data_IF_060339038585
#
_entry.id   IF_060339038585
#
_cell.length_a   1.000
_cell.length_b   1.000
_cell.length_c   1.000
_cell.angle_alpha   90.00
_cell.angle_beta   90.00
_cell.angle_gamma   90.00
#
_symmetry.space_group_name_H-M   'P 1'
#
loop_
_entity.id
_entity.type
_entity.pdbx_description
1 polymer ?
#
# COMPACT_ATOMS: atom_id res chain seq x y z
N UNK A 1 17.41 -36.08 -39.35
CA UNK A 1 17.38 -36.64 -37.56
C UNK A 1 16.87 -35.49 -37.06
N UNK A 2 15.52 -35.04 -36.46
CA UNK A 2 15.62 -34.35 -35.28
C UNK A 2 16.35 -34.74 -34.03
N UNK A 3 17.05 -34.11 -33.52
CA UNK A 3 17.52 -33.91 -32.21
C UNK A 3 16.54 -34.22 -31.54
N UNK A 4 16.11 -34.89 -30.59
CA UNK A 4 15.19 -34.51 -29.86
C UNK A 4 15.71 -33.19 -28.59
N UNK A 5 15.29 -32.30 -28.73
CA UNK A 5 15.57 -31.46 -27.45
C UNK A 5 15.54 -31.87 -26.36
N UNK A 6 16.20 -32.24 -25.31
CA UNK A 6 16.19 -32.19 -24.12
C UNK A 6 15.54 -31.94 -22.93
N UNK A 7 14.43 -32.16 -22.35
CA UNK A 7 14.00 -31.31 -21.84
C UNK A 7 14.54 -30.19 -20.62
N UNK A 8 14.78 -29.52 -20.70
CA UNK A 8 15.48 -28.12 -19.45
C UNK A 8 15.09 -28.32 -18.25
N UNK A 9 15.70 -29.03 -17.49
CA UNK A 9 15.38 -29.09 -16.14
C UNK A 9 15.46 -28.01 -15.69
N UNK A 10 14.16 -27.50 -14.91
CA UNK A 10 13.99 -26.41 -14.41
C UNK A 10 15.17 -25.52 -13.21
N UNK A 11 15.31 -24.35 -13.23
CA UNK A 11 16.50 -24.30 -12.16
C UNK A 11 15.62 -24.75 -10.47
N UNK A 12 16.71 -24.75 -9.80
CA UNK A 12 16.36 -25.64 -8.50
C UNK A 12 16.05 -24.06 -8.08
N UNK A 13 14.82 -24.32 -6.35
CA UNK A 13 14.58 -23.01 -5.59
C UNK A 13 15.88 -22.76 -4.96
N UNK A 14 16.78 -23.68 -4.09
CA UNK A 14 17.13 -23.50 -2.85
C UNK A 14 18.40 -22.03 -3.25
N UNK A 15 19.07 -21.72 -4.34
CA UNK A 15 20.19 -20.66 -4.63
C UNK A 15 18.46 -19.24 -4.15
N UNK A 16 17.32 -19.52 -4.38
CA UNK A 16 16.78 -17.87 -4.17
C UNK A 16 16.22 -18.12 -2.43
N UNK A 17 16.74 -18.58 -1.87
CA UNK A 17 16.85 -18.59 -0.53
C UNK A 17 17.00 -16.79 -0.04
N UNK A 18 18.15 -16.31 -0.16
CA UNK A 18 17.95 -15.37 0.25
C UNK A 18 16.77 -14.10 -0.46
N UNK A 19 16.32 -14.12 -1.54
CA UNK A 19 15.15 -13.70 -1.99
C UNK A 19 14.14 -14.09 -1.44
N UNK A 20 13.76 -14.95 -0.76
CA UNK A 20 12.44 -15.62 -0.02
C UNK A 20 12.44 -14.94 1.25
N UNK A 21 13.69 -15.15 1.75
CA UNK A 21 14.23 -14.36 3.16
C UNK A 21 13.46 -13.04 3.23
N UNK A 22 14.01 -12.19 2.31
CA UNK A 22 14.02 -10.59 1.86
C UNK A 22 12.54 -10.27 1.63
N UNK A 23 12.32 -11.05 0.70
CA UNK A 23 10.46 -10.67 0.70
C UNK A 23 9.41 -11.04 1.39
N UNK A 24 10.08 -11.92 2.85
CA UNK A 24 9.16 -12.35 3.94
C UNK A 24 9.05 -11.41 4.61
N UNK A 25 10.36 -11.07 5.11
CA UNK A 25 10.90 -9.86 5.75
C UNK A 25 10.43 -8.71 5.17
N UNK A 26 10.37 -8.23 4.17
CA UNK A 26 9.55 -7.07 3.88
C UNK A 26 8.80 -7.04 3.49
N UNK A 27 7.85 -7.79 3.69
CA UNK A 27 6.67 -8.02 3.65
C UNK A 27 5.57 -8.16 5.27
N UNK A 28 6.60 -8.16 5.94
CA UNK A 28 6.18 -8.26 7.59
C UNK A 28 5.58 -9.67 7.60
N UNK A 29 5.15 -10.84 6.74
CA UNK A 29 4.63 -11.68 6.81
C UNK A 29 5.49 -12.96 7.79
N UNK A 30 4.58 -13.14 8.79
CA UNK A 30 4.97 -14.11 9.52
C UNK A 30 5.34 -15.62 9.11
N UNK A 31 6.31 -16.05 8.72
CA UNK A 31 6.69 -17.06 8.28
C UNK A 31 8.34 -17.52 8.57
N UNK A 32 8.69 -18.71 8.27
CA UNK A 32 10.35 -18.83 8.47
C UNK A 32 10.65 -19.67 7.16
N UNK A 33 11.61 -19.31 6.18
CA UNK A 33 12.00 -20.01 5.36
C UNK A 33 13.20 -21.07 5.82
N UNK A 34 13.34 -22.34 5.31
CA UNK A 34 14.27 -23.42 4.86
C UNK A 34 15.06 -23.59 3.75
N UNK A 35 16.11 -24.53 4.01
CA UNK A 35 16.12 -25.49 2.38
C UNK A 35 15.81 -26.95 2.89
N UNK A 36 15.06 -27.07 1.78
CA UNK A 36 15.33 -28.84 2.08
C UNK A 36 16.36 -29.72 0.65
N UNK A 37 17.34 -30.22 0.80
CA UNK A 37 17.96 -30.48 -0.57
C UNK A 37 18.27 -29.14 -1.43
N UNK A 38 17.30 -29.46 -2.90
CA UNK A 38 17.46 -28.32 -3.48
C UNK A 38 15.81 -27.31 -3.95
N UNK A 39 15.24 -27.91 -2.76
CA UNK A 39 13.87 -27.38 -2.59
C UNK A 39 13.87 -25.99 -1.27
N UNK A 40 13.17 -25.09 -1.52
CA UNK A 40 12.50 -24.01 -0.21
C UNK A 40 11.52 -24.41 0.46
N UNK A 41 11.07 -24.52 1.83
CA UNK A 41 10.04 -24.51 2.81
C UNK A 41 10.14 -23.46 3.24
N UNK A 42 8.46 -22.68 3.17
CA UNK A 42 8.21 -21.73 3.79
C UNK A 42 7.41 -22.09 4.58
N UNK A 43 7.61 -22.25 6.36
CA UNK A 43 6.69 -22.31 7.27
C UNK A 43 5.77 -21.00 7.74
N UNK A 44 4.31 -21.13 7.85
CA UNK A 44 3.58 -20.37 7.46
C UNK A 44 2.85 -20.08 9.19
N UNK A 45 2.86 -18.69 10.23
CA UNK A 45 2.64 -18.46 11.35
C UNK A 45 1.37 -17.69 10.86
N UNK A 46 1.47 -16.88 9.75
CA UNK A 46 0.32 -15.55 9.65
C UNK A 46 -1.07 -16.20 9.61
N UNK A 47 -1.94 -15.75 10.47
CA UNK A 47 -3.07 -15.62 10.54
C UNK A 47 -3.49 -14.40 9.11
N UNK A 48 -2.74 -13.96 8.04
CA UNK A 48 -3.37 -12.74 7.13
C UNK A 48 -2.97 -14.17 5.92
N UNK A 49 -2.39 -15.44 5.97
CA UNK A 49 -2.47 -16.47 4.64
C UNK A 49 -3.55 -16.45 4.21
N UNK A 50 -3.72 -16.69 2.83
CA UNK A 50 -5.03 -16.70 2.49
C UNK A 50 -5.57 -18.00 2.23
N UNK A 51 -4.92 -18.66 3.44
CA UNK A 51 -5.81 -20.39 3.68
C UNK A 51 -5.84 -20.34 5.21
N UNK A 52 -6.81 -20.76 5.63
CA UNK A 52 -7.05 -21.32 7.00
C UNK A 52 -6.35 -21.96 8.15
N UNK A 53 -5.21 -22.07 7.79
CA UNK A 53 -3.77 -23.07 8.28
C UNK A 53 -4.08 -24.55 8.23
N UNK A 54 -5.31 -24.95 6.98
CA UNK A 54 -4.94 -25.99 6.89
C UNK A 54 -4.38 -26.64 5.64
N UNK A 55 -4.12 -27.46 5.24
CA UNK A 55 -3.16 -28.76 4.46
C UNK A 55 -3.56 -28.62 3.09
N UNK A 56 -4.96 -28.92 3.31
CA UNK A 56 -5.62 -29.21 1.93
C UNK A 56 -5.90 -27.82 1.31
N UNK A 57 -6.52 -26.74 2.29
CA UNK A 57 -7.05 -25.49 1.81
C UNK A 57 -5.80 -24.65 1.10
N UNK A 58 -4.58 -25.14 1.81
CA UNK A 58 -3.57 -24.29 1.13
C UNK A 58 -2.67 -25.27 0.06
N UNK A 59 -2.57 -26.21 -0.26
CA UNK A 59 -2.79 -27.23 -1.59
C UNK A 59 -3.48 -26.74 -2.28
N UNK A 60 -5.35 -26.33 -2.32
CA UNK A 60 -5.83 -26.07 -3.12
C UNK A 60 -5.51 -24.68 -3.42
N UNK A 61 -4.90 -23.68 -2.84
CA UNK A 61 -4.81 -22.50 -3.02
C UNK A 61 -3.38 -22.43 -3.96
N UNK A 62 -2.60 -22.82 -3.42
CA UNK A 62 -1.37 -23.52 -4.46
C UNK A 62 -1.42 -23.54 -5.85
N UNK A 63 -2.49 -24.69 -6.19
CA UNK A 63 -2.92 -25.06 -7.47
C UNK A 63 -3.84 -24.09 -7.94
N UNK A 64 -4.40 -23.39 -7.28
CA UNK A 64 -5.43 -22.26 -7.81
C UNK A 64 -4.30 -21.12 -8.45
N UNK A 65 -3.71 -20.78 -7.88
CA UNK A 65 -2.15 -19.58 -7.85
C UNK A 65 -1.27 -20.20 -8.98
N UNK A 66 -1.28 -21.54 -9.52
CA UNK A 66 -0.17 -21.85 -10.07
C UNK A 66 1.27 -22.31 -9.47
N UNK A 67 1.19 -22.22 -8.14
CA UNK A 67 2.13 -22.31 -7.52
C UNK A 67 2.50 -24.30 -7.94
N UNK A 68 3.73 -24.38 -8.18
CA UNK A 68 3.98 -25.56 -8.30
C UNK A 68 5.20 -25.97 -7.49
N UNK A 69 4.22 -27.02 -6.61
CA UNK A 69 4.80 -27.78 -5.42
C UNK A 69 4.06 -28.38 -4.15
N UNK A 70 4.36 -28.47 -2.85
CA UNK A 70 3.30 -28.98 -1.68
C UNK A 70 3.33 -28.53 -0.71
N UNK A 71 1.69 -28.58 0.05
CA UNK A 71 1.57 -28.35 1.16
C UNK A 71 1.89 -29.41 2.69
N UNK A 72 2.21 -29.42 3.60
CA UNK A 72 2.23 -29.88 4.38
C UNK A 72 2.30 -29.21 5.64
N UNK A 73 2.00 -30.06 7.10
CA UNK A 73 2.22 -29.58 8.04
C UNK A 73 2.98 -30.37 9.10
N UNK A 74 3.44 -28.85 10.00
CA UNK A 74 4.89 -29.32 11.12
C UNK A 74 4.11 -30.08 12.28
N UNK A 75 4.41 -30.49 13.18
CA UNK A 75 3.66 -31.48 14.14
C UNK A 75 3.24 -30.29 14.94
N UNK A 76 3.46 -28.77 15.24
CA UNK A 76 2.81 -27.88 15.90
C UNK A 76 1.38 -27.37 15.24
N UNK A 77 1.20 -28.01 14.11
CA UNK A 77 0.01 -27.44 13.73
C UNK A 77 0.64 -26.03 12.14
N UNK A 78 1.72 -25.96 12.07
CA UNK A 78 1.91 -25.13 11.07
C UNK A 78 1.76 -25.48 9.85
N UNK A 79 1.32 -25.00 8.42
CA UNK A 79 1.36 -25.13 7.12
C UNK A 79 2.76 -24.39 6.78
N UNK A 80 3.58 -25.72 6.19
CA UNK A 80 4.53 -25.51 5.28
C UNK A 80 4.48 -25.90 3.60
N UNK A 81 4.79 -24.88 3.12
CA UNK A 81 4.47 -25.06 1.81
C UNK A 81 6.26 -25.00 0.90
N UNK A 82 6.22 -25.89 0.56
CA UNK A 82 7.57 -26.85 -0.21
C UNK A 82 7.41 -26.53 -1.60
N UNK A 83 8.47 -25.76 -2.24
CA UNK A 83 8.72 -25.31 -3.64
C UNK A 83 10.05 -25.94 -4.33
N UNK A 84 10.17 -26.77 -5.59
CA UNK A 84 11.29 -26.93 -5.29
C UNK A 84 11.94 -26.12 -6.84
N UNK A 85 11.67 -25.62 -6.97
CA UNK A 85 11.48 -24.55 -8.26
C UNK A 85 11.76 -23.36 -8.81
N UNK A 86 12.99 -22.33 -8.93
CA UNK A 86 12.92 -21.08 -8.92
C UNK A 86 11.38 -20.14 -9.29
N UNK A 87 11.06 -21.08 -10.28
CA UNK A 87 9.48 -20.28 -10.73
C UNK A 87 8.41 -20.06 -9.86
N UNK A 88 8.33 -21.67 -9.24
CA UNK A 88 7.36 -21.52 -8.03
C UNK A 88 7.69 -20.63 -7.25
N UNK A 89 8.97 -20.10 -6.36
CA UNK A 89 9.13 -19.62 -5.70
C UNK A 89 9.11 -17.87 -6.05
N UNK A 90 9.40 -17.52 -7.21
CA UNK A 90 8.83 -16.11 -7.99
C UNK A 90 7.70 -16.30 -8.02
N UNK A 91 6.68 -17.36 -8.33
CA UNK A 91 5.54 -17.10 -7.97
C UNK A 91 5.00 -16.58 -7.08
N UNK A 92 5.41 -17.64 -6.21
CA UNK A 92 4.96 -18.06 -4.38
C UNK A 92 5.19 -16.27 -3.90
N UNK A 93 6.30 -15.21 -3.55
CA UNK A 93 6.62 -14.03 -3.64
C UNK A 93 5.45 -13.29 -4.60
N UNK A 94 5.37 -13.78 -5.70
CA UNK A 94 4.11 -12.45 -6.50
C UNK A 94 3.23 -12.71 -5.86
N UNK A 95 2.52 -13.79 -5.70
CA UNK A 95 0.96 -14.18 -5.30
C UNK A 95 0.93 -13.87 -3.86
N UNK A 96 2.12 -14.14 -3.09
CA UNK A 96 1.83 -14.25 -1.57
C UNK A 96 2.31 -12.59 -1.04
N UNK A 97 3.54 -12.68 -1.42
CA UNK A 97 4.12 -11.85 -0.27
C UNK A 97 3.97 -10.38 -1.09
N UNK A 98 4.15 -10.22 -2.40
CA UNK A 98 3.91 -9.20 -3.03
C UNK A 98 3.00 -7.76 -2.35
N UNK A 99 1.58 -8.65 -2.71
CA UNK A 99 0.71 -7.84 -2.21
C UNK A 99 1.26 -6.83 -0.63
N UNK A 100 1.11 -7.62 -0.07
CA UNK A 100 1.77 -6.93 1.46
C UNK A 100 2.85 -6.00 1.32
N UNK A 101 4.07 -6.54 0.47
CA UNK A 101 5.53 -5.13 0.44
C UNK A 101 4.67 -4.38 -0.43
N UNK A 102 4.00 -4.70 -1.57
CA UNK A 102 3.03 -3.26 -2.04
C UNK A 102 2.49 -2.38 -0.89
N UNK A 103 1.69 -3.03 -0.28
CA UNK A 103 0.75 -2.27 0.41
C UNK A 103 1.43 -1.58 1.60
N UNK A 104 2.46 -1.81 2.85
CA UNK A 104 3.68 -1.27 3.25
C UNK A 104 4.37 -0.04 2.41
N UNK A 105 4.82 -0.69 1.49
CA UNK A 105 5.60 0.74 0.66
C UNK A 105 4.60 1.34 0.24
N UNK A 106 3.54 1.46 0.02
CA UNK A 106 2.60 2.42 -0.40
C UNK A 106 2.35 3.22 0.79
N UNK A 107 2.25 2.54 2.17
CA UNK A 107 1.42 3.12 3.40
C UNK A 107 3.30 4.15 3.82
N UNK A 108 4.15 3.19 3.58
CA UNK A 108 5.54 4.08 3.68
C UNK A 108 5.72 5.70 3.15
N UNK A 109 5.37 5.26 1.36
CA UNK A 109 5.71 6.51 1.07
C UNK A 109 4.56 7.58 1.49
N UNK A 110 2.98 7.31 1.32
CA UNK A 110 2.37 8.10 2.12
C UNK A 110 3.15 9.16 3.01
N UNK A 111 2.81 8.12 4.23
CA UNK A 111 3.96 8.58 5.59
C UNK A 111 5.08 9.85 5.18
N UNK A 112 5.74 9.24 4.33
CA UNK A 112 7.16 9.97 3.60
C UNK A 112 6.41 11.39 2.63
N UNK A 113 5.58 11.34 2.72
CA UNK A 113 5.07 12.48 1.76
C UNK A 113 4.23 13.34 2.51
N UNK A 114 3.34 12.61 3.64
CA UNK A 114 3.52 13.69 4.62
C UNK A 114 3.91 14.73 5.56
N UNK A 115 5.09 13.47 5.68
CA UNK A 115 6.33 14.42 6.25
C UNK A 115 6.58 15.29 6.28
N UNK A 116 7.04 15.40 4.26
CA UNK A 116 7.68 16.10 3.58
C UNK A 116 7.20 17.16 3.34
N UNK A 117 6.02 17.41 3.54
CA UNK A 117 5.06 18.66 3.65
C UNK A 117 4.52 19.27 4.89
N UNK A 118 5.72 18.38 6.00
CA UNK A 118 5.54 19.40 7.61
C UNK A 118 4.21 18.64 8.37
N UNK A 119 2.88 17.58 7.69
CA UNK A 119 2.24 17.16 8.17
C UNK A 119 2.25 16.49 8.76
N UNK A 120 3.47 15.28 9.15
CA UNK A 120 3.60 14.34 9.64
C UNK A 120 3.11 14.60 11.44
N UNK A 121 3.15 15.75 11.76
CA UNK A 121 2.97 15.94 13.32
C UNK A 121 1.14 16.26 13.87
N UNK A 122 0.39 15.93 12.52
CA UNK A 122 -1.16 16.31 12.83
C UNK A 122 -1.74 14.82 11.89
N UNK A 123 -0.80 13.85 11.30
CA UNK A 123 -1.51 13.14 10.56
C UNK A 123 -0.76 11.67 10.96
N UNK A 124 -1.43 10.55 10.66
CA UNK A 124 -0.86 9.66 11.01
C UNK A 124 -1.59 8.47 9.27
N UNK A 125 -0.62 7.34 9.16
CA UNK A 125 -0.95 6.70 8.27
C UNK A 125 -0.70 5.24 8.62
N UNK A 126 -1.56 3.98 8.66
CA UNK A 126 -1.75 3.11 8.99
C UNK A 126 -2.00 1.75 8.14
N UNK A 127 -1.80 0.73 8.26
CA UNK A 127 -1.74 -0.65 7.43
C UNK A 127 -3.07 -1.42 7.92
N UNK A 128 -4.45 -1.32 7.31
CA UNK A 128 -5.44 -2.07 7.78
C UNK A 128 -5.59 -3.52 7.03
N UNK A 129 -6.46 -4.31 7.39
CA UNK A 129 -6.80 -6.12 6.82
C UNK A 129 -6.42 -5.26 5.34
N UNK A 130 -7.42 -4.62 4.45
CA UNK A 130 -7.55 -4.23 3.30
C UNK A 130 -7.33 -2.89 2.73
N UNK A 131 -7.48 -1.92 3.62
CA UNK A 131 -6.88 -0.41 2.91
C UNK A 131 -5.42 0.29 4.26
N UNK A 132 -5.38 1.41 3.94
CA UNK A 132 -4.63 2.10 4.15
C UNK A 132 -5.29 3.47 4.62
N UNK A 133 -5.14 3.29 5.83
CA UNK A 133 -6.21 4.79 6.60
C UNK A 133 -5.05 5.87 6.79
N UNK A 134 -5.37 7.31 6.31
CA UNK A 134 -5.00 8.33 6.34
C UNK A 134 -5.77 8.74 7.40
N UNK A 135 -5.30 9.03 8.73
CA UNK A 135 -5.91 10.54 9.87
C UNK A 135 -5.11 11.66 9.99
N UNK A 136 -6.45 12.30 9.78
CA UNK A 136 -5.29 13.89 9.40
C UNK A 136 -6.21 14.38 11.13
N UNK A 137 -5.59 14.80 11.85
CA UNK A 137 -5.98 14.78 13.18
C UNK A 137 -5.08 15.83 14.08
N UNK A 138 -5.07 17.26 13.94
CA UNK A 138 -4.82 18.48 15.20
C UNK A 138 -5.77 19.26 15.46
N UNK A 139 -5.27 20.18 16.42
CA UNK A 139 -6.09 21.30 16.62
C UNK A 139 -6.41 22.14 15.37
N UNK A 140 -7.79 22.10 15.33
CA UNK A 140 -8.16 22.91 14.01
C UNK A 140 -8.17 22.31 12.20
N UNK A 141 -7.70 21.29 12.97
CA UNK A 141 -7.67 20.03 11.17
C UNK A 141 -6.42 21.20 10.29
N UNK A 142 -5.54 21.82 10.43
CA UNK A 142 -4.44 22.28 9.80
C UNK A 142 -3.72 21.11 8.48
N UNK A 143 -3.73 19.85 9.14
CA UNK A 143 -3.17 18.74 8.55
C UNK A 143 -4.17 18.16 7.64
N UNK A 144 -5.42 18.43 7.58
CA UNK A 144 -6.92 18.03 6.55
C UNK A 144 -6.55 19.26 5.50
N UNK A 145 -6.72 20.65 6.28
CA UNK A 145 -6.52 21.59 5.09
C UNK A 145 -5.12 21.86 4.28
N UNK A 146 -3.96 21.11 4.83
CA UNK A 146 -2.67 21.14 4.09
C UNK A 146 -2.77 19.81 3.27
N UNK A 147 -3.33 18.94 3.68
CA UNK A 147 -3.04 17.52 2.82
C UNK A 147 -4.36 18.01 1.30
N UNK A 148 -5.55 19.14 1.68
CA UNK A 148 -6.09 19.49 0.42
C UNK A 148 -5.39 20.68 -0.49
N UNK A 149 -4.58 21.60 0.25
CA UNK A 149 -3.40 21.93 -0.44
C UNK A 149 -1.90 21.73 -1.81
N UNK A 150 -2.08 20.12 -0.71
CA UNK A 150 -1.36 19.33 -1.56
C UNK A 150 -1.51 18.81 -2.74
N UNK A 151 -3.26 18.48 -2.50
CA UNK A 151 -4.07 18.45 -3.86
C UNK A 151 -4.50 19.34 -4.77
N UNK A 152 -3.88 20.38 -4.26
CA UNK A 152 -4.55 21.76 -5.24
C UNK A 152 -5.42 22.41 -4.91
N UNK A 153 -5.92 21.87 -3.73
CA UNK A 153 -6.89 22.78 -3.11
C UNK A 153 -6.65 23.64 -1.75
N UNK A 154 -5.95 24.55 -1.97
CA UNK A 154 -5.79 25.92 -0.96
C UNK A 154 -7.47 26.48 -0.58
N UNK A 155 -7.85 26.50 0.51
CA UNK A 155 -8.63 27.23 1.38
C UNK A 155 -10.06 25.83 1.02
N UNK A 156 -9.60 25.02 1.32
CA UNK A 156 -10.90 24.22 1.13
C UNK A 156 -11.66 24.26 2.20
N UNK A 157 -11.54 24.67 3.53
CA UNK A 157 -12.14 25.07 4.58
C UNK A 157 -12.89 26.37 4.58
N UNK A 158 -12.81 27.29 3.21
CA UNK A 158 -13.82 28.79 3.28
C UNK A 158 -15.33 28.56 2.72
N UNK A 159 -15.81 29.39 4.59
CA UNK A 159 -16.95 29.35 4.63
C UNK A 159 -17.15 28.42 5.74
N UNK A 160 -16.60 27.27 6.07
CA UNK A 160 -17.18 26.24 7.24
C UNK A 160 -16.50 27.07 8.75
N UNK A 161 -17.41 26.82 9.49
CA UNK A 161 -17.20 26.75 11.02
C UNK A 161 -16.77 25.62 11.27
N UNK A 162 -15.68 25.17 11.74
CA UNK A 162 -14.49 24.26 12.26
C UNK A 162 -15.01 23.42 13.59
N UNK A 163 -15.33 24.19 14.66
CA UNK A 163 -15.55 24.62 15.66
C UNK A 163 -17.63 23.44 15.53
N UNK A 164 -17.95 23.20 14.85
CA UNK A 164 -19.32 22.98 14.79
C UNK A 164 -19.29 21.62 13.77
N UNK A 165 -19.81 20.18 14.48
CA UNK A 165 -19.56 19.03 13.77
C UNK A 165 -20.28 19.13 12.60
N UNK A 166 -21.05 20.43 12.30
CA UNK A 166 -21.23 20.19 10.52
C UNK A 166 -20.31 20.74 9.74
N UNK A 167 -19.53 21.77 10.36
CA UNK A 167 -18.36 22.33 9.29
C UNK A 167 -17.42 20.90 9.19
N UNK A 168 -16.86 20.13 10.42
CA UNK A 168 -16.04 19.27 10.52
C UNK A 168 -16.16 18.09 9.03
N UNK A 169 -17.78 18.19 9.26
CA UNK A 169 -18.38 16.70 8.42
C UNK A 169 -18.51 17.91 7.14
N UNK A 170 -18.64 18.93 7.11
CA UNK A 170 -18.82 19.28 5.56
C UNK A 170 -16.85 19.48 5.07
N UNK A 171 -15.60 19.66 5.55
CA UNK A 171 -14.55 19.58 5.21
C UNK A 171 -14.53 17.93 4.91
N UNK A 172 -14.70 16.81 6.02
CA UNK A 172 -14.66 15.75 5.49
C UNK A 172 -15.13 15.52 3.98
N UNK A 173 -16.30 16.14 3.96
CA UNK A 173 -17.19 15.37 2.27
C UNK A 173 -16.17 16.24 0.86
N UNK A 174 -15.42 17.85 1.53
CA UNK A 174 -15.17 18.38 0.73
C UNK A 174 -13.70 17.52 0.06
N UNK A 175 -12.71 17.06 1.38
CA UNK A 175 -11.96 16.21 1.25
C UNK A 175 -11.84 15.07 0.61
N UNK A 176 -13.28 14.14 0.81
CA UNK A 176 -13.64 13.19 0.41
C UNK A 176 -13.78 13.20 -1.24
N UNK A 177 -14.60 14.26 -1.77
CA UNK A 177 -14.77 15.21 -3.40
C UNK A 177 -13.40 15.16 -3.74
N UNK A 178 -12.67 15.76 -3.58
CA UNK A 178 -11.04 16.48 -3.76
C UNK A 178 -10.49 14.83 -4.13
N UNK A 179 -10.52 14.19 -3.21
CA UNK A 179 -9.49 12.65 -3.33
C UNK A 179 -9.88 12.22 -4.21
N UNK A 180 -11.57 12.10 -4.09
CA UNK A 180 -12.00 11.49 -5.22
C UNK A 180 -12.11 11.86 -6.42
N UNK A 181 -12.16 12.94 -6.72
CA UNK A 181 -11.39 13.79 -8.47
C UNK A 181 -10.26 13.45 -8.76
N UNK A 182 -9.30 13.85 -7.53
CA UNK A 182 -7.69 13.41 -8.01
C UNK A 182 -7.52 12.16 -8.72
N UNK A 183 -7.89 11.25 -7.31
CA UNK A 183 -7.75 9.36 -8.46
C UNK A 183 -8.61 9.16 -8.79
N UNK A 184 -9.81 9.85 -9.49
CA UNK A 184 -11.35 9.19 -10.22
C UNK A 184 -11.81 7.64 -9.51
N UNK A 185 -11.80 7.63 -8.35
CA UNK A 185 -12.65 6.72 -7.51
C UNK A 185 -13.01 7.28 -6.43
N UNK A 186 -14.23 7.02 -5.96
CA UNK A 186 -14.49 6.84 -5.10
C UNK A 186 -13.85 6.33 -3.89
N UNK A 187 -14.02 7.34 -2.89
CA UNK A 187 -12.87 7.15 -1.49
C UNK A 187 -14.17 6.89 -0.25
N UNK A 188 -13.81 6.18 0.91
CA UNK A 188 -14.79 6.57 2.23
C UNK A 188 -13.92 7.53 2.75
N UNK A 189 -14.70 8.74 3.60
CA UNK A 189 -13.99 9.39 4.40
C UNK A 189 -15.10 9.66 5.52
N UNK A 190 -14.87 9.66 6.54
CA UNK A 190 -14.99 9.89 8.03
C UNK A 190 -14.74 10.80 8.93
N UNK A 191 -15.27 11.85 9.75
CA UNK A 191 -15.11 12.99 10.43
C UNK A 191 -15.77 12.49 11.86
N UNK A 192 -14.66 12.29 12.99
CA UNK A 192 -15.09 12.58 14.48
C UNK A 192 -14.59 14.10 15.06
N UNK A 193 -15.31 14.45 15.76
CA UNK A 193 -15.71 15.86 16.01
C UNK A 193 -14.38 15.59 17.59
N UNK A 194 -13.89 14.83 18.14
CA UNK A 194 -13.16 14.40 18.82
C UNK A 194 -13.59 14.15 20.36
N UNK A 195 -13.21 14.14 21.71
CA UNK A 195 -13.48 14.80 22.66
C UNK A 195 -12.40 15.71 23.47
N UNK A 196 -12.39 15.26 24.65
CA UNK A 196 -11.70 16.13 25.34
C UNK A 196 -10.42 15.34 26.07
N UNK A 197 -9.83 14.26 25.41
CA UNK A 197 -9.25 13.15 25.38
C UNK A 197 -8.46 13.03 23.71
N UNK A 198 -8.75 13.02 22.91
CA UNK A 198 -8.88 13.32 21.50
C UNK A 198 -9.02 14.37 20.41
N UNK A 199 -8.43 14.92 19.86
CA UNK A 199 -8.33 16.30 18.91
C UNK A 199 -9.42 15.58 18.02
N UNK A 200 -10.00 16.21 17.42
CA UNK A 200 -10.75 16.24 16.06
C UNK A 200 -9.58 15.65 14.88
N UNK A 201 -10.87 15.08 14.32
CA UNK A 201 -9.80 14.19 13.23
C UNK A 201 -10.86 13.79 11.77
N UNK A 202 -10.32 13.87 10.57
CA UNK A 202 -10.89 13.20 9.22
C UNK A 202 -10.11 12.31 8.93
N UNK A 203 -10.77 10.74 8.65
CA UNK A 203 -10.03 9.79 8.53
C UNK A 203 -10.47 8.90 6.81
N UNK A 204 -9.42 9.10 6.05
CA UNK A 204 -9.60 8.22 5.00
C UNK A 204 -9.16 7.23 4.39
N UNK A 205 -10.05 6.34 4.27
CA UNK A 205 -9.88 5.12 4.13
C UNK A 205 -9.53 4.83 2.32
N UNK A 206 -8.44 4.26 2.20
CA UNK A 206 -7.99 4.15 0.83
C UNK A 206 -7.59 2.43 0.53
N UNK A 207 -7.98 1.78 -0.72
CA UNK A 207 -7.31 0.52 -1.44
C UNK A 207 -5.75 1.20 -1.90
N UNK A 208 -5.09 0.17 -1.90
CA UNK A 208 -4.01 0.26 -2.04
C UNK A 208 -3.54 0.72 -3.60
N UNK A 209 -4.46 0.54 -4.22
CA UNK A 209 -4.56 1.07 -5.57
C UNK A 209 -4.50 2.54 -5.59
N UNK A 210 -5.68 2.76 -4.80
CA UNK A 210 -6.25 4.72 -4.29
C UNK A 210 -4.79 5.24 -4.00
N UNK A 211 -4.13 4.92 -2.98
CA UNK A 211 -3.23 5.51 -2.16
C UNK A 211 -1.96 5.49 -3.41
N UNK A 212 -1.64 4.49 -4.24
CA UNK A 212 -0.91 4.39 -5.29
C UNK A 212 -1.37 5.74 -5.92
N UNK A 213 -2.22 5.78 -6.41
CA UNK A 213 -2.46 6.66 -7.99
C UNK A 213 -2.25 8.03 -7.34
N UNK A 214 -2.84 8.07 -6.18
CA UNK A 214 -2.84 9.36 -5.12
C UNK A 214 -1.21 9.81 -4.96
N UNK A 215 -0.16 9.10 -4.46
CA UNK A 215 0.70 9.08 -4.47
C UNK A 215 1.44 9.64 -6.32
N UNK A 216 1.21 9.06 -7.19
CA UNK A 216 1.88 9.44 -9.02
C UNK A 216 1.63 10.69 -9.15
N UNK A 217 0.42 11.01 -8.49
CA UNK A 217 -0.61 12.33 -9.19
C UNK A 217 0.08 13.50 -8.14
N UNK A 218 0.16 13.45 -6.94
CA UNK A 218 1.44 14.19 -6.35
C UNK A 218 2.44 14.56 -7.01
N UNK A 219 3.23 13.22 -7.55
CA UNK A 219 4.63 13.66 -7.87
C UNK A 219 4.39 14.11 -9.40
N UNK A 220 3.24 13.98 -10.36
CA UNK A 220 3.24 14.79 -11.10
C UNK A 220 3.05 16.23 -10.99
N UNK A 221 2.25 16.40 -9.88
CA UNK A 221 2.14 18.10 -9.45
C UNK A 221 3.11 18.62 -9.01
N UNK A 222 3.94 18.20 -8.43
CA UNK A 222 5.51 18.35 -8.07
C UNK A 222 6.70 18.57 -8.97
N UNK A 223 6.37 17.76 -10.01
CA UNK A 223 7.40 18.06 -11.15
C UNK A 223 6.77 18.87 -12.68
N UNK A 224 6.01 19.50 -12.22
CA UNK A 224 5.50 20.43 -13.74
C UNK A 224 5.95 21.67 -13.63
N UNK A 225 6.68 22.07 -14.29
CA UNK A 225 7.70 23.34 -14.58
C UNK A 225 6.77 24.40 -14.92
N UNK A 226 6.55 25.45 -13.17
CA UNK A 226 5.84 25.88 -13.79
C UNK A 226 6.14 26.65 -14.73
N UNK A 227 4.86 27.15 -15.74
CA UNK A 227 4.46 28.12 -16.45
C UNK A 227 4.65 29.49 -16.57
N UNK A 228 6.16 29.77 -16.50
CA UNK A 228 6.25 31.11 -16.56
C UNK A 228 5.65 32.12 -17.41
N UNK A 229 4.75 32.91 -16.77
CA UNK A 229 4.40 34.35 -17.89
C UNK A 229 5.40 34.94 -18.21
N UNK A 230 5.75 34.72 -19.63
CA UNK A 230 6.95 35.43 -20.13
C UNK A 230 5.88 36.71 -20.59
N UNK A 231 5.79 37.59 -19.62
CA UNK A 231 5.90 38.83 -20.14
C UNK A 231 6.32 39.67 -20.94
N UNK A 232 5.51 39.47 -22.04
CA UNK A 232 6.27 40.11 -23.64
C UNK A 232 6.18 41.54 -23.10
N UNK A 233 7.62 41.73 -23.20
CA UNK A 233 8.04 43.56 -22.93
C UNK A 233 7.92 43.98 -24.42
N UNK A 234 6.59 44.27 -24.69
CA UNK A 234 6.29 45.25 -26.00
C UNK A 234 7.33 46.42 -26.05
N UNK A 235 8.57 47.00 -26.16
CA UNK A 235 8.95 48.21 -26.52
C UNK A 235 8.26 49.50 -26.84
N UNK A 236 7.96 50.30 -26.53
CA UNK A 236 7.79 51.91 -26.54
C UNK A 236 7.27 52.49 -28.20
N UNK A 237 6.58 53.20 -28.26
CA UNK A 237 5.99 54.05 -29.27
C UNK A 237 6.94 55.46 -29.17
N UNK A 238 7.85 55.54 -30.64
CA UNK A 238 8.09 57.38 -30.67
C UNK A 238 9.68 58.01 -30.37
#
# INVERSE_FOLDING_TARGET
MIQPTQPEVPPPAAPLQQLLDSAVYEAHFAANVSVDGTALCLTVYSSEAPFDGTVDVAAAWMTSTGIDGTAACTETGSVVLTVATAEAVHRLIAVLLDPYIRARTTATQMADLLQAHDLAGGSTVTLGAHAIEVTLADDDLDAAIGFAALLGAPGIDAGLDLSRPEGLLGLADRIKWLTTGVIGSEIYASADPGCAHAPEQITLQLTIEQARALLQRHARFSNSPAAHPEGGNGAQPA
#
